data_IF_969247849142
#
_entry.id   IF_969247849142
#
_cell.length_a   1.000
_cell.length_b   1.000
_cell.length_c   1.000
_cell.angle_alpha   90.00
_cell.angle_beta   90.00
_cell.angle_gamma   90.00
#
_symmetry.space_group_name_H-M   'P 1'
#
loop_
_entity.id
_entity.type
_entity.pdbx_description
1 polymer ?
#
# COMPACT_ATOMS: atom_id res chain seq x y z
N UNK A 1 -10.95 -7.15 -9.68
CA UNK A 1 -9.71 -6.33 -11.05
C UNK A 1 -7.99 -6.99 -10.82
N UNK A 2 -7.70 -7.64 -11.28
CA UNK A 2 -6.57 -8.25 -11.12
C UNK A 2 -4.93 -7.30 -11.47
N UNK A 3 -3.80 -6.87 -10.59
CA UNK A 3 -3.09 -6.37 -11.29
C UNK A 3 -1.92 -6.75 -11.97
N UNK A 4 -2.03 -7.01 -13.20
CA UNK A 4 -1.45 -8.05 -14.21
C UNK A 4 -0.25 -7.86 -14.25
N UNK A 5 0.52 -6.66 -13.84
CA UNK A 5 1.96 -6.11 -14.05
C UNK A 5 2.35 -5.07 -12.46
N UNK A 6 3.53 -5.82 -12.21
CA UNK A 6 4.14 -5.13 -11.14
C UNK A 6 4.36 -2.89 -11.72
N UNK A 7 4.28 -2.51 -12.34
CA UNK A 7 4.18 -0.95 -12.86
C UNK A 7 2.46 -0.72 -12.42
N UNK A 8 1.86 -1.46 -12.85
CA UNK A 8 0.47 -1.23 -13.00
C UNK A 8 -0.23 -1.12 -11.22
N UNK A 9 0.74 -2.48 -10.38
CA UNK A 9 0.23 -2.18 -9.12
C UNK A 9 0.36 -0.58 -8.24
N UNK A 10 1.95 -0.37 -8.77
CA UNK A 10 2.46 1.04 -8.20
C UNK A 10 2.02 2.02 -8.48
N UNK A 11 1.18 1.97 -9.60
CA UNK A 11 0.57 3.50 -10.10
C UNK A 11 -0.81 3.33 -9.52
N UNK A 12 -1.43 2.41 -8.93
CA UNK A 12 -2.74 2.22 -8.54
C UNK A 12 -2.71 2.35 -6.80
N UNK A 13 -1.61 2.13 -6.28
CA UNK A 13 -1.60 2.32 -5.09
C UNK A 13 -1.14 3.73 -4.61
N UNK A 14 0.09 4.18 -5.34
CA UNK A 14 0.30 5.84 -5.47
C UNK A 14 -1.03 6.63 -5.23
N UNK A 15 -1.88 6.47 -6.07
CA UNK A 15 -3.16 7.12 -6.44
C UNK A 15 -4.07 7.36 -5.41
N UNK A 16 -3.62 5.71 -4.83
CA UNK A 16 -5.31 5.16 -3.47
C UNK A 16 -4.81 6.09 -2.18
N UNK A 17 -3.15 5.74 -2.15
CA UNK A 17 -2.49 6.54 -0.93
C UNK A 17 -2.90 8.19 -1.14
N UNK A 18 -2.41 8.47 -1.76
CA UNK A 18 -2.64 10.16 -2.07
C UNK A 18 -4.38 10.56 -2.02
N UNK A 19 -4.92 9.71 -2.81
CA UNK A 19 -6.72 10.18 -2.75
C UNK A 19 -6.65 9.82 -0.87
N UNK A 20 -6.71 9.47 -0.75
CA UNK A 20 -7.08 8.68 0.90
C UNK A 20 -6.49 9.74 1.98
N UNK A 21 -5.38 10.43 1.47
CA UNK A 21 -4.30 11.40 2.44
C UNK A 21 -5.17 12.50 2.48
N UNK A 22 -5.76 13.30 1.12
CA UNK A 22 -6.34 14.09 0.78
C UNK A 22 -7.83 14.39 0.94
N UNK A 23 -8.57 12.74 0.87
CA UNK A 23 -10.49 12.98 1.67
C UNK A 23 -10.40 12.99 2.72
N UNK A 24 -9.28 12.12 3.46
CA UNK A 24 -9.54 12.02 4.91
C UNK A 24 -8.35 13.70 5.40
N UNK A 25 -8.00 13.76 5.24
CA UNK A 25 -7.05 15.22 5.54
C UNK A 25 -5.84 14.65 6.93
N UNK A 26 -5.40 13.23 6.22
CA UNK A 26 -4.58 12.44 6.84
C UNK A 26 -3.24 11.80 6.51
N UNK A 27 -2.21 11.62 7.37
CA UNK A 27 -1.20 11.02 7.16
C UNK A 27 -1.40 9.77 7.04
N UNK A 28 -0.84 8.87 5.98
CA UNK A 28 -0.65 7.20 6.01
C UNK A 28 0.66 7.50 6.85
N UNK A 29 0.57 6.46 7.83
CA UNK A 29 1.70 5.99 8.63
C UNK A 29 2.17 4.66 8.12
N UNK A 30 1.41 3.59 8.05
CA UNK A 30 1.67 2.11 7.96
C UNK A 30 0.09 1.75 6.82
N UNK A 31 0.70 0.64 6.61
CA UNK A 31 -0.07 -0.45 5.44
C UNK A 31 0.24 -1.66 5.75
N UNK A 32 -0.98 -2.50 5.80
CA UNK A 32 -1.02 -4.50 6.00
C UNK A 32 -1.48 -4.82 4.88
N UNK A 33 -0.83 -5.12 4.05
CA UNK A 33 -0.96 -6.34 2.83
C UNK A 33 -0.91 -7.52 3.18
N UNK A 34 -1.53 -8.43 2.53
CA UNK A 34 -1.07 -9.95 1.92
C UNK A 34 0.47 -10.13 0.96
N UNK A 35 0.41 -11.50 1.18
CA UNK A 35 1.88 -11.83 1.09
C UNK A 35 1.43 -11.51 -0.46
N UNK A 36 1.10 -11.07 -1.64
CA UNK A 36 0.93 -11.00 -2.99
C UNK A 36 2.48 -10.70 -3.33
N UNK A 37 2.58 -11.08 -4.28
CA UNK A 37 3.60 -11.08 -5.46
C UNK A 37 3.53 -9.75 -5.62
N UNK A 38 1.87 -9.17 -5.95
CA UNK A 38 1.94 -7.88 -6.70
C UNK A 38 2.69 -6.59 -5.63
N UNK A 39 2.63 -6.99 -4.14
CA UNK A 39 3.03 -6.14 -3.13
C UNK A 39 4.53 -5.87 -3.00
N UNK A 40 5.48 -7.10 -4.15
CA UNK A 40 7.25 -6.95 -3.92
C UNK A 40 7.74 -6.34 -4.93
N UNK A 41 7.43 -5.20 -5.33
CA UNK A 41 8.01 -4.02 -6.15
C UNK A 41 8.81 -3.11 -5.58
N UNK A 42 9.58 -3.02 -5.88
CA UNK A 42 11.03 -2.16 -5.25
C UNK A 42 10.52 -0.60 -5.64
N UNK A 43 9.70 -0.36 -6.43
CA UNK A 43 9.05 0.87 -7.03
C UNK A 43 8.28 1.38 -5.29
N UNK A 44 7.34 0.62 -4.73
CA UNK A 44 6.36 0.22 -4.05
C UNK A 44 6.99 0.74 -2.82
N UNK A 45 8.27 -0.22 -2.44
CA UNK A 45 8.78 0.21 -1.47
C UNK A 45 9.56 1.11 -1.74
N UNK A 46 10.15 2.19 -2.27
CA UNK A 46 10.49 3.10 -2.62
C UNK A 46 9.32 3.90 -2.18
N UNK A 47 8.50 4.05 -2.58
CA UNK A 47 7.59 4.69 -1.97
C UNK A 47 7.27 5.01 -0.73
N UNK A 48 7.01 3.93 -0.25
CA UNK A 48 6.84 3.54 1.25
C UNK A 48 8.12 4.12 2.13
N UNK A 49 9.26 4.42 1.66
CA UNK A 49 10.23 4.52 2.59
C UNK A 49 10.38 6.13 1.86
N UNK A 50 9.96 6.91 0.73
CA UNK A 50 9.92 8.51 0.87
C UNK A 50 8.96 9.27 1.56
N UNK A 51 7.85 8.19 1.67
CA UNK A 51 6.57 8.53 2.53
C UNK A 51 6.54 8.32 4.01
N UNK A 52 7.51 7.54 4.73
CA UNK A 52 7.81 7.35 6.05
C UNK A 52 6.60 6.63 6.10
N UNK A 53 6.15 5.19 5.45
CA UNK A 53 4.91 4.44 5.54
C UNK A 53 5.92 2.92 5.60
N UNK A 54 4.56 2.68 6.89
CA UNK A 54 5.40 1.35 7.13
C UNK A 54 4.91 0.58 6.86
N UNK A 55 5.30 -0.36 6.30
CA UNK A 55 4.84 -1.38 5.31
C UNK A 55 4.59 -2.74 6.47
N UNK A 56 3.44 -3.47 6.63
CA UNK A 56 3.61 -4.62 7.31
C UNK A 56 2.55 -5.78 6.32
N UNK A 57 3.48 -7.33 6.54
CA UNK A 57 2.76 -8.20 5.99
C UNK A 57 1.63 -8.87 6.49
N UNK A 58 0.33 -9.25 6.45
CA UNK A 58 -0.62 -9.96 6.67
C UNK A 58 -0.65 -11.51 7.16
N UNK A 59 -0.67 -12.15 7.73
CA UNK A 59 -0.97 -13.80 7.80
C UNK A 59 -1.11 -14.27 6.72
N UNK A 60 -0.53 -15.67 6.44
CA UNK A 60 -0.99 -16.20 4.65
C UNK A 60 -2.65 -16.67 4.97
N UNK A 61 -3.33 -16.87 6.18
CA UNK A 61 -5.12 -17.25 6.23
C UNK A 61 -5.97 -15.27 6.20
N UNK A 62 -5.61 -14.57 5.98
CA UNK A 62 -5.78 -13.40 6.22
C UNK A 62 -5.60 -12.53 4.59
N UNK A 63 -6.60 -13.10 3.68
CA UNK A 63 -6.76 -11.84 2.92
C UNK A 63 -7.64 -10.50 3.28
N UNK A 64 -6.34 -9.76 3.78
CA UNK A 64 -6.56 -7.83 3.87
C UNK A 64 -5.87 -7.32 3.46
N UNK A 65 -5.98 -6.65 2.64
CA UNK A 65 -5.17 -5.31 2.59
C UNK A 65 -6.15 -4.40 3.18
N UNK A 66 -5.23 -3.96 4.48
CA UNK A 66 -6.16 -2.85 5.48
C UNK A 66 -4.87 -1.75 5.68
N UNK A 67 -5.39 -0.80 5.07
CA UNK A 67 -4.43 0.53 5.39
C UNK A 67 -4.78 0.82 6.83
N UNK A 68 -3.96 0.46 7.87
CA UNK A 68 -4.29 1.23 8.99
C UNK A 68 -3.95 2.75 9.12
N UNK A 69 -5.07 3.48 8.91
CA UNK A 69 -4.97 5.18 9.25
C UNK A 69 -5.18 5.53 10.65
N UNK A 70 -3.80 6.34 10.85
CA UNK A 70 -3.96 6.86 12.20
C UNK A 70 -4.18 8.18 12.37
N UNK A 71 -5.50 8.65 13.11
CA UNK A 71 -6.04 9.77 13.23
C UNK A 71 -5.37 10.80 14.31
#
# INVERSE_FOLDING_TARGET
MFLTHKDESFKVISIFCKRVQNEKVINIVSIKSDHGEEFENKNIQKFYEEYGILHKFSSPNRFTCLLYLCK
#
